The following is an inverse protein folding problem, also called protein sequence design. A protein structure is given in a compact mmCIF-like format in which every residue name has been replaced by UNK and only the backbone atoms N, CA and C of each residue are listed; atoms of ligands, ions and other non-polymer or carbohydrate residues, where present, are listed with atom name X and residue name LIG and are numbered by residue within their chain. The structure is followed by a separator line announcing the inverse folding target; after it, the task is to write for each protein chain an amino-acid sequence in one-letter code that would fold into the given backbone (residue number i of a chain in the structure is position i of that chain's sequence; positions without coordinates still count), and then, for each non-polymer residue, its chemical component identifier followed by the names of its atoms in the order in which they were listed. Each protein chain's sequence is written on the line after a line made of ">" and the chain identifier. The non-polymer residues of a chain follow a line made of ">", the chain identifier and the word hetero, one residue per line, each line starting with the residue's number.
data_IF_980182115851
#
_entry.id   IF_980182115851
#
_cell.length_a   1.000
_cell.length_b   1.000
_cell.length_c   1.000
_cell.angle_alpha   90.00
_cell.angle_beta   90.00
_cell.angle_gamma   90.00
#
_symmetry.space_group_name_H-M   'P 1'
#
loop_
_entity.id
_entity.type
_entity.pdbx_description
1 polymer ?
#
# COMPACT_ATOMS: atom_id res chain seq x y z
N UNK A 1 7.49 -11.03 -32.08
CA UNK A 1 8.64 -10.69 -31.48
C UNK A 1 9.76 -9.72 -32.16
N UNK A 2 9.54 -10.13 -33.44
CA UNK A 2 10.81 -9.13 -34.22
C UNK A 2 10.05 -7.83 -34.29
N UNK A 3 8.63 -7.01 -34.07
CA UNK A 3 7.98 -6.21 -33.99
C UNK A 3 8.09 -5.63 -33.11
N UNK A 4 7.85 -5.95 -32.00
CA UNK A 4 7.94 -5.58 -30.82
C UNK A 4 9.66 -5.12 -30.02
N UNK A 5 10.58 -5.94 -30.55
CA UNK A 5 12.22 -5.46 -30.71
C UNK A 5 12.23 -3.73 -31.62
N UNK A 6 11.72 -3.99 -32.76
CA UNK A 6 11.34 -2.59 -33.82
C UNK A 6 10.80 -1.69 -33.37
N UNK A 7 9.73 -1.33 -32.55
CA UNK A 7 8.62 -0.45 -31.55
C UNK A 7 9.55 -0.25 -30.67
N UNK A 8 10.44 -0.63 -29.91
CA UNK A 8 10.99 -0.02 -28.76
C UNK A 8 12.23 0.17 -28.83
N UNK A 9 13.34 0.24 -31.01
CA UNK A 9 13.62 0.78 -31.26
C UNK A 9 15.13 0.06 -31.13
N UNK A 10 15.11 -1.17 -30.93
CA UNK A 10 16.01 -2.34 -31.07
C UNK A 10 15.82 -2.86 -32.33
N UNK A 11 16.13 -2.40 -33.48
CA UNK A 11 16.44 -2.76 -34.91
C UNK A 11 17.19 -4.13 -35.08
N UNK A 12 18.87 -4.10 -34.48
CA UNK A 12 19.21 -5.07 -34.47
C UNK A 12 18.88 -6.26 -34.07
N UNK A 13 18.08 -6.01 -33.18
CA UNK A 13 18.21 -7.19 -32.33
C UNK A 13 16.55 -7.85 -33.28
N UNK A 14 15.67 -7.12 -33.57
CA UNK A 14 14.62 -7.58 -34.90
C UNK A 14 15.33 -7.70 -35.62
N UNK A 15 16.01 -7.25 -36.62
CA UNK A 15 16.67 -8.01 -37.72
C UNK A 15 17.52 -9.22 -37.69
N UNK A 16 18.41 -9.58 -36.25
CA UNK A 16 18.74 -10.66 -36.14
C UNK A 16 18.00 -12.15 -36.06
N UNK A 17 16.63 -11.26 -35.49
CA UNK A 17 15.32 -12.49 -35.09
C UNK A 17 15.08 -12.67 -36.83
N UNK A 18 14.15 -11.70 -37.35
CA UNK A 18 13.74 -12.05 -38.63
C UNK A 18 15.32 -12.28 -39.83
N UNK A 19 16.10 -12.35 -39.56
CA UNK A 19 17.41 -13.24 -40.63
C UNK A 19 17.27 -14.47 -40.48
N UNK A 20 17.43 -15.02 -38.79
CA UNK A 20 17.68 -16.00 -38.32
C UNK A 20 16.26 -17.39 -38.58
N UNK A 21 15.21 -16.77 -38.31
CA UNK A 21 13.59 -17.28 -39.05
C UNK A 21 13.86 -18.17 -40.27
N UNK A 22 14.21 -16.57 -41.46
CA UNK A 22 14.34 -17.17 -42.80
C UNK A 22 15.30 -17.97 -43.12
N UNK A 23 16.81 -17.57 -42.33
CA UNK A 23 17.39 -18.41 -42.73
C UNK A 23 16.86 -20.27 -42.39
N UNK A 24 16.44 -20.32 -41.99
CA UNK A 24 16.13 -21.82 -41.21
C UNK A 24 14.32 -22.14 -42.11
N UNK A 25 14.09 -21.08 -43.52
CA UNK A 25 13.02 -21.70 -44.62
C UNK A 25 11.74 -21.30 -43.68
N UNK A 26 11.29 -20.09 -43.26
CA UNK A 26 10.49 -19.70 -42.32
C UNK A 26 9.86 -18.39 -42.97
N UNK A 27 8.73 -18.29 -43.56
CA UNK A 27 8.27 -17.02 -44.30
C UNK A 27 7.95 -15.98 -42.97
N UNK A 28 8.52 -15.21 -42.78
CA UNK A 28 8.37 -14.17 -41.68
C UNK A 28 8.01 -12.83 -41.73
N UNK A 29 6.66 -12.48 -41.38
CA UNK A 29 5.78 -11.76 -41.49
C UNK A 29 6.24 -10.66 -40.25
N UNK A 30 6.53 -9.25 -40.57
CA UNK A 30 7.32 -8.77 -39.18
C UNK A 30 5.68 -7.91 -38.66
N UNK A 31 5.11 -8.25 -37.77
CA UNK A 31 3.81 -7.14 -37.43
C UNK A 31 4.21 -6.71 -35.71
N UNK A 32 3.98 -5.13 -35.83
CA UNK A 32 3.96 -4.60 -34.58
C UNK A 32 2.93 -4.98 -33.31
N UNK A 33 3.27 -5.68 -32.35
CA UNK A 33 1.96 -6.02 -31.62
C UNK A 33 1.47 -4.65 -30.35
N UNK A 34 1.93 -3.54 -30.50
CA UNK A 34 2.17 -2.50 -30.27
C UNK A 34 1.44 -1.43 -30.81
N UNK A 35 1.17 -1.58 -32.33
CA UNK A 35 0.80 -0.48 -33.20
C UNK A 35 -0.31 0.55 -33.08
N UNK A 36 -1.04 -0.31 -32.01
CA UNK A 36 -2.18 0.42 -31.39
C UNK A 36 -2.09 0.85 -30.00
N UNK A 37 -0.87 0.93 -29.38
CA UNK A 37 -1.23 1.32 -28.05
C UNK A 37 0.18 2.29 -27.51
N UNK A 38 -0.23 3.04 -26.80
CA UNK A 38 0.51 4.25 -26.36
C UNK A 38 1.94 3.84 -26.05
N UNK A 39 3.05 4.49 -26.72
CA UNK A 39 4.42 3.95 -26.52
C UNK A 39 4.77 4.88 -25.10
N UNK A 40 4.94 3.57 -24.33
CA UNK A 40 5.18 4.13 -23.10
C UNK A 40 6.69 4.15 -22.95
N UNK A 41 7.77 4.98 -22.49
CA UNK A 41 8.99 5.28 -22.37
C UNK A 41 9.47 3.81 -21.36
N UNK A 42 10.21 3.25 -21.84
CA UNK A 42 11.13 2.03 -21.09
C UNK A 42 11.76 2.73 -20.31
N UNK A 43 11.32 3.79 -18.70
CA UNK A 43 12.61 3.78 -17.94
C UNK A 43 13.40 2.69 -17.26
N UNK A 44 14.65 2.32 -18.00
CA UNK A 44 15.56 1.37 -17.46
C UNK A 44 15.39 1.27 -15.47
N UNK A 45 15.42 1.90 -14.76
CA UNK A 45 15.04 2.21 -13.45
C UNK A 45 13.79 1.71 -13.06
N UNK A 46 12.94 1.14 -13.04
CA UNK A 46 11.66 1.08 -12.86
C UNK A 46 11.18 -0.52 -12.80
N UNK A 47 10.88 -1.24 -11.64
CA UNK A 47 10.88 -2.78 -11.36
C UNK A 47 9.60 -2.82 -12.62
N UNK A 48 9.89 -4.33 -13.06
CA UNK A 48 8.06 -4.25 -14.41
C UNK A 48 6.99 -4.71 -13.45
N UNK A 49 7.47 -5.01 -12.34
CA UNK A 49 6.29 -5.20 -11.42
C UNK A 49 5.56 -3.44 -11.16
N UNK A 50 6.34 -2.19 -11.26
CA UNK A 50 5.58 -1.16 -10.49
C UNK A 50 5.08 -0.77 -12.44
N UNK A 51 5.54 -0.60 -13.45
CA UNK A 51 5.12 -0.40 -14.62
C UNK A 51 3.84 -1.56 -15.33
N UNK A 52 3.89 -2.42 -14.71
CA UNK A 52 2.43 -3.28 -15.05
C UNK A 52 1.70 -2.17 -14.19
N UNK A 53 1.99 -2.38 -12.71
CA UNK A 53 0.58 -1.66 -12.04
C UNK A 53 0.13 -0.33 -12.62
N UNK A 54 1.31 0.33 -13.17
CA UNK A 54 0.84 1.44 -13.64
C UNK A 54 0.05 1.93 -14.64
N UNK A 55 0.14 0.82 -15.83
CA UNK A 55 -0.83 0.23 -16.78
C UNK A 55 -1.61 -0.10 -16.71
N UNK A 56 -1.81 -1.05 -15.40
CA UNK A 56 -3.22 -1.16 -15.48
C UNK A 56 -4.08 -0.36 -14.61
N UNK A 57 -3.37 0.52 -13.85
CA UNK A 57 -4.16 1.80 -13.37
C UNK A 57 -4.33 2.91 -14.48
N UNK A 58 -3.77 2.95 -15.94
CA UNK A 58 -3.99 3.88 -16.64
C UNK A 58 -5.35 3.26 -17.27
N UNK A 59 -5.69 1.86 -17.43
CA UNK A 59 -6.11 1.36 -17.95
C UNK A 59 -7.90 1.41 -17.57
N UNK A 60 -7.87 1.78 -16.53
CA UNK A 60 -9.09 1.27 -15.18
C UNK A 60 -9.39 2.69 -14.27
N UNK A 61 -8.31 3.57 -14.59
CA UNK A 61 -8.83 5.12 -13.79
C UNK A 61 -9.39 5.74 -14.52
N UNK A 62 -9.76 5.94 -15.33
CA UNK A 62 -11.01 6.67 -15.85
C UNK A 62 -12.58 6.15 -15.47
N UNK A 63 -12.41 5.03 -15.29
CA UNK A 63 -13.71 3.82 -15.25
C UNK A 63 -13.69 3.77 -13.75
N UNK A 64 -12.97 4.15 -13.09
CA UNK A 64 -12.76 4.06 -11.64
C UNK A 64 -12.94 5.75 -11.13
N UNK A 65 -12.85 6.60 -11.89
CA UNK A 65 -13.05 7.81 -11.87
C UNK A 65 -14.49 7.98 -12.01
N UNK A 66 -15.25 7.95 -12.81
CA UNK A 66 -16.82 7.79 -13.11
C UNK A 66 -17.60 7.03 -12.14
N UNK A 67 -17.11 6.00 -11.29
CA UNK A 67 -17.98 5.89 -11.06
C UNK A 67 -17.64 5.62 -9.21
N UNK A 68 -16.84 6.27 -9.09
CA UNK A 68 -16.39 7.06 -7.83
C UNK A 68 -17.29 8.27 -7.08
N UNK A 69 -18.06 7.40 -6.23
CA UNK A 69 -19.07 8.22 -5.38
C UNK A 69 -18.83 9.75 -5.16
N UNK A 70 -19.90 10.69 -5.26
CA UNK A 70 -19.84 12.51 -5.13
C UNK A 70 -19.05 12.29 -3.52
N UNK A 71 -18.06 13.86 -3.41
CA UNK A 71 -17.83 13.55 -2.06
C UNK A 71 -18.70 13.68 -1.33
N UNK A 72 -18.77 12.97 -0.25
CA UNK A 72 -19.80 13.55 0.47
C UNK A 72 -19.88 15.09 1.19
N UNK A 73 -19.26 15.99 1.01
CA UNK A 73 -19.23 17.34 1.19
C UNK A 73 -18.62 17.74 2.72
N UNK A 74 -19.24 18.90 3.19
CA UNK A 74 -18.63 19.14 4.47
C UNK A 74 -19.20 18.51 5.93
N UNK A 75 -18.49 17.81 6.74
CA UNK A 75 -19.18 17.53 8.07
C UNK A 75 -19.13 18.51 8.71
N UNK A 76 -20.59 18.83 9.16
CA UNK A 76 -20.46 20.12 10.49
C UNK A 76 -20.45 19.65 11.61
N UNK A 77 -20.64 18.42 12.34
CA UNK A 77 -20.32 17.84 13.45
C UNK A 77 -19.42 17.24 13.48
N UNK A 78 -18.07 18.05 13.53
CA UNK A 78 -16.65 16.84 13.27
C UNK A 78 -16.30 16.26 14.81
N UNK A 79 -16.58 16.96 16.38
CA UNK A 79 -16.86 16.29 17.08
C UNK A 79 -17.42 15.20 16.93
N UNK A 80 -18.76 14.58 16.64
CA UNK A 80 -19.92 13.92 16.82
C UNK A 80 -18.86 12.58 15.29
N UNK A 81 -18.89 12.98 14.23
CA UNK A 81 -17.82 12.26 13.78
C UNK A 81 -16.58 11.82 14.13
N UNK A 82 -15.74 12.27 14.90
CA UNK A 82 -14.61 11.84 15.44
C UNK A 82 -14.97 10.79 16.59
N UNK A 83 -16.26 11.26 17.17
CA UNK A 83 -16.34 10.00 18.09
C UNK A 83 -16.88 8.82 17.24
N UNK A 84 -17.75 8.78 16.75
CA UNK A 84 -17.67 7.67 15.53
C UNK A 84 -16.76 6.48 15.31
N UNK A 85 -16.26 7.40 14.58
CA UNK A 85 -14.16 6.59 14.71
C UNK A 85 -13.79 6.05 15.73
N UNK A 86 -13.68 6.78 16.77
CA UNK A 86 -12.98 6.42 18.76
C UNK A 86 -14.27 4.68 18.42
N UNK A 87 -15.79 5.06 18.39
CA UNK A 87 -16.47 3.95 19.03
C UNK A 87 -15.88 2.70 17.96
N UNK A 88 -15.59 2.62 16.51
CA UNK A 88 -14.80 1.72 16.03
C UNK A 88 -14.28 1.29 15.87
N UNK A 89 -13.03 1.60 16.80
CA UNK A 89 -11.68 1.11 17.42
C UNK A 89 -11.29 -0.10 17.45
N UNK A 90 -12.51 -0.59 18.18
CA UNK A 90 -12.29 -1.87 19.04
C UNK A 90 -12.61 -3.33 18.34
N UNK A 91 -13.24 -3.17 17.61
CA UNK A 91 -13.97 -4.03 16.44
C UNK A 91 -13.22 -3.97 15.32
N UNK A 92 -12.77 -2.40 14.60
CA UNK A 92 -11.77 -2.74 13.37
C UNK A 92 -10.39 -2.96 14.14
N UNK A 93 -9.66 -2.75 15.32
CA UNK A 93 -8.70 -3.37 15.79
C UNK A 93 -8.97 -5.16 16.11
N UNK A 94 -9.90 -5.62 16.63
CA UNK A 94 -10.08 -6.97 16.42
C UNK A 94 -10.25 -7.63 14.94
N UNK A 95 -10.64 -7.13 14.07
CA UNK A 95 -11.19 -7.98 12.60
C UNK A 95 -9.67 -7.59 11.97
N UNK A 96 -9.32 -6.75 12.42
CA UNK A 96 -7.87 -6.34 11.35
C UNK A 96 -6.56 -7.33 11.85
N UNK A 97 -6.41 -7.08 13.02
CA UNK A 97 -5.32 -8.55 13.83
C UNK A 97 -5.38 -9.59 13.91
N UNK A 98 -6.53 -10.24 13.12
CA UNK A 98 -7.32 -11.63 13.69
C UNK A 98 -7.36 -12.25 11.74
N UNK A 99 -7.30 -11.46 10.97
CA UNK A 99 -7.06 -11.09 9.73
C UNK A 99 -5.73 -11.46 9.51
N UNK A 100 -4.70 -10.93 10.15
CA UNK A 100 -3.47 -10.68 9.86
C UNK A 100 -2.60 -12.21 10.54
N UNK A 101 -3.38 -12.65 11.44
CA UNK A 101 -3.00 -14.00 11.99
C UNK A 101 -2.87 -14.03 13.45
N UNK A 102 -2.93 -12.41 14.13
CA UNK A 102 -2.67 -12.68 15.81
C UNK A 102 -3.79 -12.66 15.94
N UNK A 103 -3.27 -13.43 17.85
CA UNK A 103 -5.00 -14.09 18.04
C UNK A 103 -4.93 -12.86 19.53
N UNK A 104 -5.57 -11.57 19.10
CA UNK A 104 -6.31 -10.66 20.19
C UNK A 104 -7.61 -10.88 20.82
N UNK A 105 -8.03 -10.92 22.38
CA UNK A 105 -8.89 -10.84 22.59
C UNK A 105 -10.18 -9.19 22.60
N UNK A 106 -11.33 -9.16 22.37
CA UNK A 106 -11.82 -8.14 23.28
C UNK A 106 -11.16 -7.16 23.97
N UNK A 107 -11.05 -8.03 25.26
CA UNK A 107 -10.72 -8.04 26.75
C UNK A 107 -9.13 -7.17 26.41
N UNK A 108 -7.85 -7.57 26.20
CA UNK A 108 -6.61 -7.54 25.20
C UNK A 108 -6.76 -5.91 24.85
N UNK A 109 -7.98 -5.95 23.75
CA UNK A 109 -7.88 -4.60 23.18
C UNK A 109 -8.05 -4.02 23.94
N UNK A 110 -9.01 -3.89 24.69
CA UNK A 110 -9.60 -2.87 25.94
C UNK A 110 -8.74 -2.11 26.63
N UNK A 111 -8.24 -3.20 27.32
CA UNK A 111 -6.58 -3.32 28.15
C UNK A 111 -5.71 -2.30 27.72
N UNK A 112 -5.50 -2.70 26.20
CA UNK A 112 -4.42 -1.73 25.72
C UNK A 112 -4.82 -0.34 25.80
N UNK A 113 -6.31 -0.11 24.87
CA UNK A 113 -6.46 1.11 25.04
C UNK A 113 -6.65 1.88 26.38
N UNK A 114 -7.21 1.35 27.61
CA UNK A 114 -7.39 2.30 28.67
C UNK A 114 -6.03 2.25 29.20
N UNK A 115 -4.83 1.85 28.81
CA UNK A 115 -3.11 1.71 29.39
C UNK A 115 -3.17 1.00 30.41
N UNK A 116 -4.03 0.14 30.68
CA UNK A 116 -3.91 -1.00 31.94
C UNK A 116 -2.95 -2.49 31.85
N UNK A 117 -2.32 -2.83 30.42
CA UNK A 117 -0.97 -3.52 29.92
C UNK A 117 -0.07 -3.02 29.84
N UNK A 118 0.76 -4.10 31.13
CA UNK A 118 2.08 -4.22 31.07
C UNK A 118 2.70 -5.27 30.43
N UNK A 119 3.78 -4.94 29.71
CA UNK A 119 4.47 -6.22 29.64
C UNK A 119 5.17 -6.86 30.27
N UNK A 120 4.61 -8.21 30.77
CA UNK A 120 5.32 -8.89 31.35
C UNK A 120 6.38 -9.70 30.50
N UNK A 121 6.98 -10.31 31.07
CA UNK A 121 8.55 -11.13 30.47
C UNK A 121 8.53 -11.90 29.34
N UNK A 122 7.46 -13.01 29.76
CA UNK A 122 7.71 -14.33 29.26
C UNK A 122 7.04 -14.88 28.59
N UNK A 123 5.52 -14.09 28.19
CA UNK A 123 4.12 -14.81 27.81
C UNK A 123 4.21 -14.42 26.13
N UNK A 124 3.81 -16.03 25.68
CA UNK A 124 3.68 -15.68 24.46
C UNK A 124 2.43 -15.12 23.39
N UNK A 125 1.67 -14.25 24.49
CA UNK A 125 0.56 -13.25 24.41
C UNK A 125 1.59 -12.37 24.08
N UNK A 126 2.49 -11.94 24.74
CA UNK A 126 3.24 -10.59 24.61
C UNK A 126 3.43 -10.14 23.39
N UNK A 127 3.34 -10.61 22.19
CA UNK A 127 3.83 -10.22 20.84
C UNK A 127 2.44 -9.80 20.09
N UNK A 128 1.02 -10.37 20.57
CA UNK A 128 -0.25 -10.21 20.47
C UNK A 128 -0.50 -8.65 21.17
N UNK A 129 -0.44 -8.79 22.37
CA UNK A 129 -0.14 -7.46 23.22
C UNK A 129 0.45 -5.99 22.59
N UNK A 130 2.01 -6.82 22.12
CA UNK A 130 2.33 -5.60 21.53
C UNK A 130 1.98 -4.64 20.44
N UNK A 131 1.17 -6.25 19.14
CA UNK A 131 0.59 -5.51 18.13
C UNK A 131 -0.87 -4.65 18.20
N UNK A 132 -0.97 -5.24 19.59
CA UNK A 132 -2.41 -4.34 20.11
C UNK A 132 -2.38 -3.05 20.38
N UNK A 133 -1.04 -3.14 20.77
CA UNK A 133 -0.51 -1.70 21.16
C UNK A 133 0.05 -0.61 20.17
N UNK A 134 0.53 -1.21 19.54
CA UNK A 134 1.40 -0.83 17.70
C UNK A 134 -0.13 -0.02 16.94
N UNK A 135 -1.58 -1.01 17.08
CA UNK A 135 -2.42 -0.69 16.29
C UNK A 135 -3.36 0.23 17.06
N UNK A 136 -3.21 0.66 18.35
CA UNK A 136 -4.02 1.33 19.18
C UNK A 136 -3.05 2.88 18.79
N UNK A 137 -1.59 2.80 19.01
CA UNK A 137 -1.30 3.83 18.20
C UNK A 137 -0.97 4.17 17.26
N UNK A 138 -1.10 3.71 16.19
CA UNK A 138 -1.22 4.15 14.72
C UNK A 138 -2.94 4.53 14.80
N UNK A 139 -4.25 3.81 15.65
CA UNK A 139 -5.23 4.05 15.27
C UNK A 139 -5.56 5.38 15.87
N UNK A 140 -4.77 6.17 16.96
CA UNK A 140 -4.81 7.73 17.25
C UNK A 140 -4.03 8.47 16.43
N UNK A 141 -3.35 7.99 15.62
CA UNK A 141 -2.37 8.79 14.68
C UNK A 141 -3.48 9.14 13.43
N UNK A 142 -3.93 8.04 12.88
CA UNK A 142 -4.72 8.42 11.83
C UNK A 142 -5.98 9.10 11.82
N UNK A 143 -6.59 9.12 13.15
CA UNK A 143 -7.54 9.49 14.15
C UNK A 143 -7.28 11.28 13.96
N UNK A 144 -5.94 11.65 14.26
CA UNK A 144 -5.59 13.04 14.14
C UNK A 144 -5.27 13.49 12.86
N UNK A 145 -4.96 13.19 11.67
CA UNK A 145 -5.03 13.04 10.66
C UNK A 145 -6.53 13.50 9.94
N UNK A 146 -7.46 12.85 10.21
CA UNK A 146 -8.77 12.97 10.09
C UNK A 146 -9.47 13.89 10.48
N UNK A 147 -8.93 14.24 11.74
CA UNK A 147 -9.30 15.73 12.26
C UNK A 147 -8.84 16.87 11.69
N UNK A 148 -7.25 16.42 11.72
CA UNK A 148 -6.71 17.76 10.13
C UNK A 148 -7.32 17.92 9.00
N UNK A 149 -8.11 16.29 8.21
CA UNK A 149 -8.63 16.39 7.40
C UNK A 149 -10.12 17.36 7.19
N UNK A 150 -10.69 16.77 8.30
CA UNK A 150 -12.26 18.07 8.88
C UNK A 150 -11.67 19.03 9.15
N UNK A 151 -10.92 20.27 9.46
CA UNK A 151 -10.34 21.16 9.49
C UNK A 151 -10.14 21.76 8.42
N UNK A 152 -10.15 20.87 7.41
CA UNK A 152 -9.68 21.43 5.70
C UNK A 152 -8.44 21.53 5.19
N UNK A 153 -7.08 20.59 5.81
CA UNK A 153 -6.32 20.16 5.38
C UNK A 153 -6.67 19.18 4.05
N UNK A 154 -6.02 19.25 2.66
CA UNK A 154 -6.11 18.09 1.97
C UNK A 154 -5.75 16.91 2.14
N UNK A 155 -7.02 16.17 1.88
CA UNK A 155 -7.07 14.93 2.66
C UNK A 155 -5.58 13.85 1.68
N UNK A 156 -5.66 13.85 0.42
CA UNK A 156 -4.18 13.38 -0.30
C UNK A 156 -2.90 14.09 0.04
N UNK A 157 -2.67 15.02 0.69
CA UNK A 157 -1.36 15.82 1.33
C UNK A 157 -1.49 15.07 2.26
N UNK A 158 -2.47 14.81 3.24
CA UNK A 158 -2.39 14.43 4.74
C UNK A 158 -1.91 13.26 5.06
N UNK A 159 -2.48 12.55 4.11
CA UNK A 159 -2.32 10.86 4.16
C UNK A 159 -0.64 10.28 3.60
N UNK A 160 -0.44 11.48 2.56
CA UNK A 160 1.56 11.15 2.04
C UNK A 160 1.79 11.57 2.63
N UNK A 161 2.06 12.69 3.76
CA UNK A 161 2.76 13.26 5.04
C UNK A 161 2.82 12.38 6.23
N UNK A 162 1.31 11.64 6.69
CA UNK A 162 1.53 10.94 7.75
C UNK A 162 1.35 9.35 7.70
N UNK A 163 1.28 8.80 6.40
CA UNK A 163 1.34 7.09 6.18
C UNK A 163 2.58 6.82 6.82
N UNK A 164 3.82 7.35 6.60
CA UNK A 164 4.87 6.70 7.35
C UNK A 164 5.08 7.13 9.02
N UNK A 165 4.17 8.20 9.22
CA UNK A 165 3.83 8.29 10.88
C UNK A 165 2.95 6.50 11.04
N UNK A 166 2.15 6.77 10.90
CA UNK A 166 1.04 5.41 11.25
C UNK A 166 2.05 4.76 11.27
N UNK A 167 2.77 3.92 10.54
CA UNK A 167 3.41 2.82 10.09
C UNK A 167 4.39 2.65 11.14
N UNK A 168 5.38 3.70 11.22
CA UNK A 168 6.13 4.16 12.69
C UNK A 168 5.40 3.75 13.42
N UNK A 169 4.23 3.92 14.20
CA UNK A 169 3.61 3.82 15.40
C UNK A 169 2.76 2.59 15.88
N UNK A 170 2.85 2.08 14.40
CA UNK A 170 2.30 0.71 14.18
C UNK A 170 2.78 -0.36 14.82
N UNK A 171 4.83 -0.05 14.91
CA UNK A 171 5.48 -1.11 14.97
C UNK A 171 6.67 -0.70 16.15
N UNK A 172 6.51 0.63 16.42
CA UNK A 172 6.91 1.26 18.17
C UNK A 172 7.46 0.55 18.91
N UNK A 173 6.25 -0.30 19.46
CA UNK A 173 6.10 -1.47 20.79
C UNK A 173 7.16 -2.31 20.57
N UNK A 174 7.09 -2.70 19.58
CA UNK A 174 8.13 -4.35 18.82
C UNK A 174 9.54 -3.29 19.07
N UNK A 175 9.85 -2.35 18.48
CA UNK A 175 11.39 -1.07 18.69
C UNK A 175 11.81 -0.98 20.61
N UNK A 176 10.18 -1.02 21.00
CA UNK A 176 10.91 -0.10 22.01
C UNK A 176 11.72 -1.50 23.21
N UNK A 177 10.67 -2.55 22.44
CA UNK A 177 11.31 -3.86 23.49
C UNK A 177 12.49 -4.92 22.65
N UNK A 178 12.82 -4.14 21.60
CA UNK A 178 14.22 -5.01 21.07
C UNK A 178 13.95 -5.94 19.66
N UNK A 179 12.68 -6.30 19.34
CA UNK A 179 12.03 -7.47 18.96
C UNK A 179 12.67 -6.89 17.20
N UNK A 180 12.41 -5.75 16.75
CA UNK A 180 12.82 -4.76 15.84
C UNK A 180 13.47 -4.14 15.90
N UNK A 181 14.57 -3.80 14.97
CA UNK A 181 15.26 -2.37 14.84
C UNK A 181 14.54 -1.43 14.08
N UNK A 182 15.57 0.09 14.52
CA UNK A 182 14.68 0.90 13.66
C UNK A 182 14.81 0.96 11.98
N UNK A 183 16.01 0.67 11.59
CA UNK A 183 16.21 0.10 10.59
C UNK A 183 15.50 -0.75 9.70
N UNK A 184 14.88 -1.76 10.29
CA UNK A 184 13.85 -2.35 9.73
C UNK A 184 12.99 -1.93 9.35
N UNK A 185 12.42 -1.14 9.68
CA UNK A 185 10.69 -0.48 9.07
C UNK A 185 11.18 0.56 8.21
N UNK A 186 12.53 0.64 7.22
CA UNK A 186 12.40 1.73 6.68
C UNK A 186 12.07 0.84 4.67
N UNK A 187 10.97 1.67 4.97
CA UNK A 187 10.36 1.49 3.54
C UNK A 187 9.08 0.23 3.04
N UNK A 188 8.65 0.20 1.57
CA UNK A 188 7.72 -0.72 1.43
C UNK A 188 8.42 -1.90 1.24
N UNK A 189 8.24 -3.23 1.35
CA UNK A 189 8.67 -4.30 1.07
C UNK A 189 9.53 -4.00 -0.30
N UNK A 190 10.73 -4.62 -0.29
CA UNK A 190 11.13 -5.09 -1.74
C UNK A 190 10.86 -6.18 -2.16
N UNK A 191 10.29 -6.19 -3.33
CA UNK A 191 9.46 -7.40 -3.75
C UNK A 191 10.61 -8.88 -3.48
N UNK A 192 10.38 -9.74 -3.08
CA UNK A 192 11.32 -10.98 -3.11
C UNK A 192 10.73 -11.64 -4.18
#
# INVERSE_FOLDING_TARGET
>A
IAGAFRNIGNSEIADSIVSTMRGFGYDVREEDPFEDQPRTPLVYEVSPYVTRLRLMWENMRDKVVELFPEAPGKIDDVEGYLRSVDEKYSEDAYHSLSIEGYRVSPELIEKVRVGNWKPEEEDKEHKNALVARGYYQAFQAVRGTIADILKGKNAGEAVRADHPVWYMQMWMPFVTVGILQREDLVGYRTGQ
#
